data_IF_017762593286
#
_entry.id   IF_017762593286
#
_cell.length_a   1.000
_cell.length_b   1.000
_cell.length_c   1.000
_cell.angle_alpha   90.00
_cell.angle_beta   90.00
_cell.angle_gamma   90.00
#
_symmetry.space_group_name_H-M   'P 1'
#
loop_
_entity.id
_entity.type
_entity.pdbx_description
1 polymer ?
#
# COMPACT_ATOMS: atom_id res chain seq x y z
N UNK A 1 44.15 21.15 -0.97
CA UNK A 1 43.47 19.73 -0.90
C UNK A 1 42.41 19.70 0.01
N UNK A 2 41.30 19.19 -0.68
CA UNK A 2 40.06 18.72 -0.29
C UNK A 2 39.80 17.69 0.37
N UNK A 3 40.18 17.39 1.53
CA UNK A 3 39.74 16.19 2.48
C UNK A 3 38.07 16.28 3.02
N UNK A 4 37.45 15.38 1.72
CA UNK A 4 36.22 15.02 1.65
C UNK A 4 36.22 13.93 2.95
N UNK A 5 35.28 13.59 4.36
CA UNK A 5 34.90 12.97 5.21
C UNK A 5 33.69 11.89 4.60
N UNK A 6 33.87 11.28 3.97
CA UNK A 6 32.97 10.22 3.31
C UNK A 6 32.25 9.99 5.37
N UNK A 7 31.35 10.15 5.39
CA UNK A 7 30.23 10.27 6.48
C UNK A 7 29.73 8.53 5.95
N UNK A 8 30.37 7.46 6.73
CA UNK A 8 29.51 6.07 6.69
C UNK A 8 28.24 6.36 7.57
N UNK A 9 27.34 6.45 6.54
CA UNK A 9 25.90 5.76 7.01
C UNK A 9 25.81 4.46 7.49
N UNK A 10 26.13 3.90 8.70
CA UNK A 10 25.38 2.68 9.15
C UNK A 10 23.89 2.10 8.80
N UNK A 11 24.12 1.70 7.84
CA UNK A 11 22.74 1.24 7.33
C UNK A 11 22.38 0.28 8.68
N UNK A 12 20.94 0.89 9.43
CA UNK A 12 20.59 -0.40 9.71
C UNK A 12 19.96 -1.72 9.57
N UNK A 13 20.20 -2.98 10.37
CA UNK A 13 20.69 -4.21 10.14
C UNK A 13 19.45 -4.44 9.15
N UNK A 14 18.95 -5.18 8.02
CA UNK A 14 17.56 -5.23 7.63
C UNK A 14 16.77 -6.43 8.81
N UNK A 15 16.29 -6.72 9.04
CA UNK A 15 15.67 -7.51 10.07
C UNK A 15 14.98 -8.64 8.81
N UNK A 16 15.76 -9.76 8.86
CA UNK A 16 14.87 -10.54 7.94
C UNK A 16 14.19 -11.35 8.69
N UNK A 17 12.97 -11.54 8.68
CA UNK A 17 11.77 -12.78 8.35
C UNK A 17 12.14 -13.76 8.12
N UNK A 18 11.40 -14.92 8.53
CA UNK A 18 11.35 -16.06 7.93
C UNK A 18 10.35 -17.03 8.33
N UNK A 19 9.48 -17.67 7.34
CA UNK A 19 8.28 -18.17 7.24
C UNK A 19 8.62 -19.76 6.77
N UNK A 20 7.86 -21.06 7.41
CA UNK A 20 8.31 -22.11 7.32
C UNK A 20 6.86 -22.60 6.85
N UNK A 21 6.80 -23.07 5.85
CA UNK A 21 5.80 -23.50 5.16
C UNK A 21 6.02 -25.12 4.27
N UNK A 22 4.88 -26.09 4.31
CA UNK A 22 5.18 -27.76 3.99
C UNK A 22 4.55 -27.96 2.99
N UNK A 23 4.64 -28.58 2.40
CA UNK A 23 3.65 -28.99 1.11
C UNK A 23 3.55 -30.68 1.18
N UNK A 24 2.45 -31.23 1.04
CA UNK A 24 2.65 -32.78 0.95
C UNK A 24 2.36 -32.66 -0.38
N UNK A 25 3.63 -33.58 -1.36
CA UNK A 25 3.53 -33.45 -2.53
C UNK A 25 2.05 -34.30 -3.10
N UNK A 26 1.45 -34.26 -4.27
CA UNK A 26 -0.20 -34.74 -4.53
C UNK A 26 0.20 -35.70 -5.25
N UNK A 27 -0.42 -36.82 -5.04
CA UNK A 27 -0.01 -38.33 -5.68
C UNK A 27 -0.92 -37.89 -7.31
N UNK A 28 -0.05 -38.03 -8.21
CA UNK A 28 -0.58 -37.54 -9.60
C UNK A 28 0.19 -36.63 -10.25
N UNK A 29 1.74 -36.32 -9.95
CA UNK A 29 2.39 -34.93 -10.43
C UNK A 29 2.61 -35.28 -11.92
N UNK A 30 2.37 -34.28 -13.04
CA UNK A 30 2.18 -34.48 -14.00
C UNK A 30 3.96 -34.77 -14.80
N UNK A 31 4.30 -35.50 -16.15
CA UNK A 31 5.38 -35.66 -16.15
C UNK A 31 5.57 -34.81 -17.43
N UNK A 32 6.68 -34.67 -17.65
CA UNK A 32 7.30 -33.65 -19.07
C UNK A 32 6.73 -31.91 -19.02
N UNK A 33 6.07 -31.22 -19.81
CA UNK A 33 6.00 -29.63 -20.14
C UNK A 33 4.78 -29.41 -19.14
N UNK A 34 3.65 -30.13 -19.11
CA UNK A 34 2.93 -29.38 -18.09
C UNK A 34 3.37 -29.11 -16.52
N UNK A 35 3.06 -28.06 -16.26
CA UNK A 35 2.86 -27.68 -14.65
C UNK A 35 1.77 -27.88 -13.92
N UNK A 36 1.88 -28.48 -12.89
CA UNK A 36 0.92 -28.77 -12.10
C UNK A 36 0.75 -27.56 -11.09
N UNK A 37 -0.38 -26.37 -10.97
CA UNK A 37 -1.04 -25.74 -10.09
C UNK A 37 -2.10 -26.60 -8.97
N UNK A 38 -1.55 -26.89 -8.07
CA UNK A 38 -2.54 -27.41 -7.38
C UNK A 38 -3.43 -26.60 -6.10
N UNK A 39 -4.86 -26.64 -6.61
CA UNK A 39 -5.61 -25.75 -6.26
C UNK A 39 -6.18 -25.96 -4.28
N UNK A 40 -5.66 -27.23 -4.29
CA UNK A 40 -5.65 -27.51 -2.65
C UNK A 40 -4.27 -27.16 -1.94
N UNK A 41 -3.24 -26.93 -2.74
CA UNK A 41 -1.98 -26.64 -1.90
C UNK A 41 -2.33 -24.79 -1.63
N UNK A 42 -2.45 -24.24 -0.43
CA UNK A 42 -3.00 -23.12 0.07
C UNK A 42 -1.53 -21.62 -0.44
N UNK A 43 -2.03 -20.72 -1.30
CA UNK A 43 -1.13 -20.01 -1.47
C UNK A 43 -0.74 -19.15 -0.15
N UNK A 44 0.42 -19.08 -0.43
CA UNK A 44 1.22 -18.41 1.37
C UNK A 44 1.16 -17.09 0.85
N UNK A 45 0.62 -15.83 1.70
CA UNK A 45 0.73 -14.59 1.78
C UNK A 45 1.82 -14.59 2.71
N UNK A 46 2.68 -13.76 1.87
CA UNK A 46 3.89 -13.06 2.70
C UNK A 46 3.31 -11.60 2.77
N UNK A 47 3.61 -10.30 3.63
CA UNK A 47 3.14 -8.88 3.65
C UNK A 47 2.86 -8.55 2.12
N UNK A 48 1.29 -9.13 2.15
CA UNK A 48 0.28 -8.90 0.83
C UNK A 48 1.37 -9.89 -0.88
N UNK A 49 2.27 -10.18 -0.63
CA UNK A 49 2.53 -11.13 -1.90
C UNK A 49 1.89 -12.57 -1.62
N UNK A 50 1.52 -13.08 -2.77
CA UNK A 50 0.82 -14.10 -2.79
C UNK A 50 2.32 -15.38 -3.75
N UNK A 51 2.39 -16.36 -2.97
CA UNK A 51 3.74 -17.01 -3.08
C UNK A 51 2.84 -18.58 -3.54
N UNK A 52 2.87 -19.24 -4.59
CA UNK A 52 2.15 -20.41 -5.27
C UNK A 52 3.31 -21.24 -5.77
N UNK A 53 3.09 -22.34 -5.45
CA UNK A 53 4.53 -24.13 -5.83
C UNK A 53 3.45 -24.49 -6.79
N UNK A 54 4.36 -25.20 -7.83
CA UNK A 54 4.25 -25.47 -8.94
C UNK A 54 4.87 -26.79 -8.88
N UNK A 55 4.88 -27.94 -9.72
CA UNK A 55 5.42 -28.89 -10.10
C UNK A 55 5.51 -29.64 -11.27
N UNK A 56 6.59 -30.22 -11.28
CA UNK A 56 6.28 -31.50 -12.39
C UNK A 56 7.17 -31.82 -12.67
N UNK A 57 7.53 -33.43 -13.16
CA UNK A 57 8.43 -34.56 -12.95
C UNK A 57 9.03 -34.48 -14.97
N UNK A 58 10.58 -34.58 -14.66
CA UNK A 58 10.92 -34.74 -15.94
C UNK A 58 11.98 -36.01 -16.12
N UNK A 59 11.72 -37.07 -16.99
CA UNK A 59 12.17 -37.99 -17.15
C UNK A 59 13.88 -37.76 -17.81
N UNK A 60 14.44 -38.41 -17.22
CA UNK A 60 16.17 -38.72 -17.82
C UNK A 60 16.01 -39.99 -18.31
N UNK A 61 16.61 -39.73 -20.08
CA UNK A 61 16.47 -40.65 -20.97
C UNK A 61 17.79 -41.43 -20.99
N UNK A 62 18.30 -41.73 -19.24
CA UNK A 62 19.21 -42.73 -19.42
C UNK A 62 19.14 -42.90 -18.00
N UNK A 63 18.70 -44.29 -17.92
CA UNK A 63 19.28 -44.73 -16.42
C UNK A 63 18.02 -45.08 -14.92
N UNK A 64 16.95 -44.59 -15.76
CA UNK A 64 15.33 -45.00 -14.69
C UNK A 64 15.25 -44.21 -13.55
N UNK A 65 15.80 -42.25 -13.71
CA UNK A 65 15.70 -41.77 -12.53
C UNK A 65 14.97 -40.49 -12.95
N UNK A 66 13.96 -40.42 -12.39
CA UNK A 66 12.67 -38.76 -12.72
C UNK A 66 13.69 -37.50 -12.06
N UNK A 67 13.40 -36.69 -12.20
CA UNK A 67 13.69 -35.27 -11.68
C UNK A 67 12.67 -34.37 -11.26
N UNK A 68 12.41 -34.12 -10.30
CA UNK A 68 11.13 -33.32 -9.66
C UNK A 68 11.49 -31.79 -9.86
N UNK A 69 11.16 -31.26 -10.35
CA UNK A 69 11.24 -29.96 -10.81
C UNK A 69 10.01 -29.11 -10.35
N UNK A 70 10.48 -28.02 -9.11
CA UNK A 70 9.31 -27.09 -8.14
C UNK A 70 9.81 -26.13 -9.07
N UNK A 71 8.70 -25.36 -9.23
CA UNK A 71 8.77 -23.86 -9.31
C UNK A 71 7.81 -23.02 -8.64
N UNK A 72 8.32 -22.05 -7.81
CA UNK A 72 7.90 -21.02 -6.86
C UNK A 72 7.96 -19.61 -7.75
N UNK A 73 6.08 -19.09 -7.95
CA UNK A 73 5.62 -18.11 -8.15
C UNK A 73 5.78 -16.85 -7.26
N UNK A 74 5.49 -15.89 -7.43
CA UNK A 74 5.48 -14.56 -6.69
C UNK A 74 4.52 -13.07 -7.18
N UNK A 75 3.29 -12.69 -6.59
CA UNK A 75 2.59 -11.93 -7.28
C UNK A 75 3.13 -10.11 -7.39
N UNK A 76 4.20 -9.98 -6.80
CA UNK A 76 4.81 -8.88 -6.15
C UNK A 76 6.00 -9.00 -5.78
N UNK A 77 6.97 -7.73 -5.64
CA UNK A 77 9.21 -8.13 -6.29
C UNK A 77 9.23 -8.57 -4.74
N UNK A 78 8.50 -8.63 -3.72
CA UNK A 78 9.26 -8.18 -2.25
C UNK A 78 9.45 -9.09 -1.41
N UNK A 79 9.78 -10.78 -1.68
CA UNK A 79 11.09 -11.18 -1.03
C UNK A 79 12.10 -11.55 -1.78
N UNK A 80 13.27 -11.42 -1.26
CA UNK A 80 14.49 -11.40 -2.01
C UNK A 80 15.72 -12.91 -1.51
N UNK A 81 15.22 -13.37 -0.41
CA UNK A 81 15.89 -14.65 -0.38
C UNK A 81 14.97 -16.46 -0.31
N UNK A 82 15.04 -16.88 -0.65
CA UNK A 82 14.05 -18.35 -0.82
C UNK A 82 15.40 -19.54 -0.24
N UNK A 83 14.67 -20.49 0.70
CA UNK A 83 15.45 -21.24 0.93
C UNK A 83 14.50 -22.39 0.49
N UNK A 84 14.71 -23.32 -0.17
CA UNK A 84 13.39 -24.72 -0.51
C UNK A 84 14.52 -25.94 0.45
N UNK A 85 14.07 -26.77 1.20
CA UNK A 85 14.41 -28.17 1.58
C UNK A 85 13.03 -29.03 1.11
N UNK A 86 13.33 -29.89 -0.28
CA UNK A 86 12.96 -30.99 -0.38
C UNK A 86 13.26 -32.19 0.42
N UNK A 87 12.35 -33.03 1.23
CA UNK A 87 12.25 -33.89 2.28
C UNK A 87 11.78 -35.35 1.86
N UNK A 88 12.47 -35.94 1.09
CA UNK A 88 12.28 -37.24 0.49
C UNK A 88 12.42 -38.39 1.80
N UNK A 89 10.95 -38.18 2.22
CA UNK A 89 10.61 -39.34 3.26
C UNK A 89 11.05 -39.15 4.62
N UNK A 90 10.59 -39.12 5.96
CA UNK A 90 10.82 -38.65 7.58
C UNK A 90 11.98 -40.11 7.18
N UNK A 91 13.25 -39.48 7.49
CA UNK A 91 14.41 -40.42 7.83
C UNK A 91 15.94 -40.03 7.15
N UNK A 92 16.00 -40.08 6.25
CA UNK A 92 17.56 -39.66 5.91
C UNK A 92 17.90 -39.40 4.84
N UNK A 93 16.86 -38.60 3.76
CA UNK A 93 17.49 -37.63 2.68
C UNK A 93 16.71 -36.45 2.20
N UNK A 94 17.58 -35.78 2.59
CA UNK A 94 17.37 -34.55 2.13
C UNK A 94 17.65 -33.57 1.43
N UNK A 95 17.19 -33.06 0.80
CA UNK A 95 17.94 -32.25 -0.39
C UNK A 95 17.55 -30.71 -0.52
N UNK A 96 18.75 -30.20 -0.14
CA UNK A 96 18.49 -28.40 -0.13
C UNK A 96 18.72 -27.33 -0.71
N UNK A 97 18.17 -26.44 -1.50
CA UNK A 97 18.62 -25.42 -2.85
C UNK A 97 18.33 -24.32 -2.09
N UNK A 98 19.24 -23.17 -2.03
CA UNK A 98 18.75 -21.89 -1.79
C UNK A 98 19.36 -20.97 -2.82
N UNK A 99 18.54 -19.82 -2.99
CA UNK A 99 18.43 -18.95 -4.18
C UNK A 99 18.29 -17.43 -3.22
N UNK A 100 19.57 -16.86 -3.51
CA UNK A 100 19.71 -15.73 -3.25
C UNK A 100 18.96 -14.50 -4.45
N UNK A 101 18.33 -13.09 -3.89
CA UNK A 101 17.50 -12.44 -4.80
C UNK A 101 16.41 -13.00 -5.72
N UNK A 102 15.66 -13.20 -5.09
CA UNK A 102 14.73 -13.94 -5.83
C UNK A 102 14.14 -12.72 -6.98
N UNK A 103 13.35 -12.64 -7.82
CA UNK A 103 13.11 -11.93 -8.48
C UNK A 103 11.48 -11.90 -8.68
N UNK A 104 10.92 -12.60 -9.47
CA UNK A 104 9.80 -13.11 -9.81
C UNK A 104 9.01 -14.90 -9.71
N UNK A 105 10.00 -15.64 -10.48
CA UNK A 105 9.93 -16.87 -10.50
C UNK A 105 11.34 -17.69 -9.88
N UNK A 106 10.96 -18.68 -9.63
CA UNK A 106 12.36 -19.48 -9.06
C UNK A 106 11.96 -21.37 -9.68
N UNK A 107 12.84 -21.60 -10.24
CA UNK A 107 13.02 -23.09 -10.41
C UNK A 107 14.20 -23.86 -9.68
N UNK A 108 13.95 -24.99 -8.90
CA UNK A 108 14.53 -26.02 -8.46
C UNK A 108 14.49 -27.25 -9.65
N UNK A 109 15.38 -28.50 -9.17
CA UNK A 109 15.74 -29.52 -9.99
C UNK A 109 15.97 -30.60 -9.25
N UNK A 110 15.54 -30.93 -8.46
CA UNK A 110 15.63 -32.47 -7.71
C UNK A 110 16.12 -33.66 -8.13
N UNK A 111 17.27 -34.35 -8.43
CA UNK A 111 17.28 -35.43 -9.33
C UNK A 111 17.50 -36.76 -8.44
N UNK A 112 17.23 -37.90 -9.71
CA UNK A 112 16.99 -38.83 -8.65
C UNK A 112 16.29 -39.37 -7.55
N UNK A 113 14.82 -38.10 -7.69
CA UNK A 113 13.74 -38.66 -6.65
C UNK A 113 12.97 -40.32 -7.51
N UNK A 114 13.40 -41.02 -6.58
CA UNK A 114 12.91 -42.64 -6.39
C UNK A 114 11.49 -42.56 -7.33
N UNK A 115 10.99 -43.02 -8.59
CA UNK A 115 9.34 -43.25 -9.11
C UNK A 115 9.06 -43.85 -8.40
N UNK A 116 8.86 -44.73 -7.60
CA UNK A 116 8.42 -45.63 -6.56
C UNK A 116 7.81 -44.49 -5.61
N UNK A 117 8.44 -43.56 -5.22
CA UNK A 117 8.30 -42.34 -4.11
C UNK A 117 6.96 -41.34 -4.98
N UNK A 118 7.11 -40.99 -6.20
CA UNK A 118 6.28 -40.62 -6.88
C UNK A 118 4.93 -41.01 -6.55
N UNK A 119 4.82 -42.00 -7.26
CA UNK A 119 3.37 -42.59 -7.99
C UNK A 119 2.80 -43.76 -6.79
N UNK A 120 3.38 -44.36 -5.70
CA UNK A 120 3.16 -44.94 -4.53
C UNK A 120 2.94 -44.83 -3.30
N UNK A 121 3.71 -43.84 -2.83
CA UNK A 121 4.03 -43.11 -1.48
C UNK A 121 3.20 -41.74 -1.58
N UNK A 122 2.30 -41.92 -0.03
CA UNK A 122 1.43 -40.71 0.50
C UNK A 122 2.91 -39.87 1.33
N UNK A 123 4.01 -39.95 0.98
CA UNK A 123 5.24 -39.58 2.01
C UNK A 123 5.88 -38.33 1.63
N UNK A 124 5.83 -37.76 0.41
CA UNK A 124 6.69 -37.02 -0.12
C UNK A 124 6.08 -35.44 0.77
N UNK A 125 7.04 -34.76 1.47
CA UNK A 125 6.95 -33.02 1.89
C UNK A 125 8.20 -32.67 1.76
N UNK A 126 7.81 -31.19 0.89
CA UNK A 126 8.66 -30.20 0.34
C UNK A 126 8.40 -29.54 1.39
N UNK A 127 9.26 -29.43 2.39
CA UNK A 127 9.29 -28.03 3.03
C UNK A 127 10.01 -26.60 2.59
N UNK A 128 10.02 -25.48 2.59
CA UNK A 128 10.09 -24.04 1.88
C UNK A 128 10.26 -23.00 2.99
N UNK A 129 11.36 -22.83 2.90
CA UNK A 129 11.60 -21.92 4.38
C UNK A 129 11.94 -20.29 3.27
N UNK A 130 11.06 -19.75 3.24
CA UNK A 130 10.94 -18.06 2.59
C UNK A 130 11.73 -17.26 3.86
N UNK A 131 12.82 -16.47 3.25
CA UNK A 131 12.91 -15.94 4.19
C UNK A 131 12.91 -13.73 3.88
N UNK A 132 12.43 -12.90 3.97
CA UNK A 132 11.98 -11.85 3.61
C UNK A 132 12.52 -10.79 4.29
N UNK A 133 13.33 -9.43 4.21
CA UNK A 133 13.41 -8.63 4.33
C UNK A 133 12.10 -7.32 4.27
N UNK A 134 12.08 -7.42 6.11
CA UNK A 134 11.15 -6.01 5.88
C UNK A 134 12.34 -4.99 6.12
N UNK A 135 11.77 -3.58 5.09
CA UNK A 135 12.03 -2.53 5.50
C UNK A 135 11.53 -2.01 6.81
N UNK A 136 12.51 -1.70 7.78
CA UNK A 136 12.06 -1.12 9.01
C UNK A 136 12.01 0.33 8.88
N UNK A 137 10.90 0.45 8.60
CA UNK A 137 9.90 1.74 8.16
C UNK A 137 8.76 1.71 9.42
N UNK A 138 8.52 0.52 10.14
CA UNK A 138 7.68 0.89 11.16
C UNK A 138 7.43 0.25 12.64
N UNK A 139 9.23 -0.04 12.68
CA UNK A 139 9.39 -0.29 14.15
C UNK A 139 10.77 0.33 15.13
N UNK A 140 11.32 1.51 14.92
CA UNK A 140 11.53 2.21 15.76
C UNK A 140 10.97 3.66 15.52
N UNK A 141 10.39 3.57 16.79
CA UNK A 141 9.75 5.34 17.16
C UNK A 141 11.18 5.97 17.54
N UNK A 142 11.27 6.75 16.99
CA UNK A 142 12.68 7.67 17.17
C UNK A 142 12.12 8.03 18.77
N UNK A 143 12.65 8.00 19.57
CA UNK A 143 12.79 8.81 20.80
C UNK A 143 12.08 10.18 20.49
N UNK A 144 10.40 9.78 21.12
CA UNK A 144 9.65 10.80 20.74
C UNK A 144 10.38 12.61 20.16
N UNK A 145 10.54 12.87 19.36
CA UNK A 145 10.65 13.73 19.17
C UNK A 145 9.94 14.65 19.83
N UNK A 146 10.10 15.52 20.98
CA UNK A 146 9.06 16.43 21.71
C UNK A 146 7.79 16.11 21.19
N UNK A 147 6.76 15.64 20.69
CA UNK A 147 5.65 15.76 20.39
C UNK A 147 5.19 17.30 19.73
N UNK A 148 5.83 18.04 19.51
CA UNK A 148 5.19 19.80 19.48
C UNK A 148 4.10 19.85 19.23
N UNK A 149 3.24 18.77 18.81
CA UNK A 149 2.14 18.50 18.58
C UNK A 149 0.98 18.00 19.51
N UNK A 150 1.74 17.34 20.67
CA UNK A 150 1.10 17.00 22.16
C UNK A 150 1.07 18.60 22.72
N UNK A 151 2.10 19.33 23.04
CA UNK A 151 2.37 20.33 23.39
C UNK A 151 1.20 21.52 22.83
N UNK A 152 1.15 21.51 21.47
CA UNK A 152 0.14 22.74 21.40
C UNK A 152 -1.15 22.26 21.06
N UNK A 153 -1.86 20.48 21.07
CA UNK A 153 -2.95 20.38 21.05
C UNK A 153 -3.80 20.74 21.90
N UNK A 154 -3.28 20.91 23.39
CA UNK A 154 -4.22 21.75 24.62
C UNK A 154 -4.83 23.32 24.07
N UNK A 155 -4.16 24.13 22.67
CA UNK A 155 -4.73 25.23 22.37
C UNK A 155 -5.28 25.01 21.23
N UNK A 156 -5.32 23.66 20.52
CA UNK A 156 -6.86 23.25 19.70
C UNK A 156 -8.17 24.37 20.21
N UNK A 157 -8.65 25.14 19.58
CA UNK A 157 -9.49 25.57 19.85
C UNK A 157 -10.03 26.81 21.29
N UNK A 158 -8.33 26.87 21.75
CA UNK A 158 -8.26 27.56 22.87
C UNK A 158 -8.24 29.45 22.55
N UNK A 159 -8.65 29.89 23.69
CA UNK A 159 -8.21 31.57 23.57
C UNK A 159 -7.42 31.71 23.97
N UNK A 160 -6.45 30.92 24.81
CA UNK A 160 -5.03 30.97 25.45
C UNK A 160 -4.00 31.41 24.40
N UNK A 161 -3.60 32.16 24.40
CA UNK A 161 -2.26 32.40 23.09
C UNK A 161 -3.17 33.38 21.98
N UNK A 162 -4.35 32.83 21.58
CA UNK A 162 -5.04 33.46 20.04
C UNK A 162 -4.66 34.22 19.90
N UNK A 163 -4.20 34.82 18.19
CA UNK A 163 -3.80 35.77 18.21
C UNK A 163 -4.27 36.14 16.71
N UNK A 164 -5.64 35.33 16.60
CA UNK A 164 -6.71 35.23 15.16
C UNK A 164 -7.95 34.62 15.48
N UNK A 165 -8.84 35.45 14.90
CA UNK A 165 -10.07 34.18 15.07
C UNK A 165 -10.45 33.75 13.39
N UNK A 166 -11.11 33.07 12.86
CA UNK A 166 -11.15 32.14 12.14
C UNK A 166 -12.95 32.53 11.96
N UNK A 167 -13.58 33.22 11.22
CA UNK A 167 -14.60 33.78 10.86
C UNK A 167 -15.60 33.04 10.02
N UNK A 168 -16.34 31.81 9.88
CA UNK A 168 -17.06 31.24 8.79
C UNK A 168 -18.44 31.49 9.38
N UNK A 169 -19.37 32.23 8.56
CA UNK A 169 -20.70 32.50 8.34
C UNK A 169 -20.81 33.65 9.91
N UNK A 170 -21.56 33.26 10.92
CA UNK A 170 -21.84 33.55 12.12
C UNK A 170 -21.03 32.87 13.38
N UNK A 171 -20.19 31.91 12.77
CA UNK A 171 -18.57 31.04 13.80
C UNK A 171 -17.73 31.82 14.16
N UNK A 172 -17.13 32.07 15.27
CA UNK A 172 -15.93 32.02 15.26
C UNK A 172 -14.90 31.35 15.97
N UNK A 173 -13.88 31.27 15.34
CA UNK A 173 -12.63 30.05 15.96
C UNK A 173 -11.61 30.68 16.66
N UNK A 174 -11.48 31.01 17.84
CA UNK A 174 -9.90 31.09 18.07
C UNK A 174 -8.85 30.00 16.94
N UNK A 175 -7.35 30.70 16.83
CA UNK A 175 -6.74 30.84 16.24
C UNK A 175 -5.31 31.16 16.98
N UNK A 176 -4.49 30.57 16.30
CA UNK A 176 -2.57 30.69 16.28
C UNK A 176 -2.30 31.02 15.19
N UNK A 177 -1.92 32.51 14.16
CA UNK A 177 -1.21 33.11 13.42
C UNK A 177 -0.34 31.92 13.04
N UNK A 178 1.12 31.59 13.84
CA UNK A 178 1.68 31.17 13.57
C UNK A 178 1.79 29.61 13.58
N UNK A 179 0.72 28.95 13.93
CA UNK A 179 0.85 27.95 13.58
C UNK A 179 -0.24 27.34 12.12
N UNK A 180 -1.02 28.48 12.06
CA UNK A 180 -1.71 28.22 10.70
C UNK A 180 -0.82 28.31 9.45
N UNK A 181 -0.23 29.55 10.48
CA UNK A 181 1.21 29.68 9.08
C UNK A 181 2.17 29.34 8.70
N UNK A 182 2.34 28.03 9.83
CA UNK A 182 3.46 26.96 9.18
C UNK A 182 2.85 25.78 8.87
N UNK A 183 1.64 25.27 8.61
CA UNK A 183 0.94 24.35 8.24
C UNK A 183 0.04 25.06 6.73
N UNK A 184 -0.09 25.84 6.27
CA UNK A 184 -0.65 26.17 5.33
C UNK A 184 -0.14 27.75 4.28
N UNK A 185 0.69 27.25 3.70
CA UNK A 185 1.10 28.69 3.34
C UNK A 185 -0.30 30.26 2.72
N UNK A 186 -0.67 29.29 1.87
CA UNK A 186 -2.41 29.47 1.47
C UNK A 186 -3.27 30.43 2.85
N UNK A 187 -3.01 29.69 3.96
CA UNK A 187 -3.70 30.61 4.99
C UNK A 187 -2.58 31.83 5.78
N UNK A 188 -1.36 31.39 5.65
CA UNK A 188 -0.47 32.49 6.06
C UNK A 188 -0.44 33.66 4.75
N UNK A 189 -0.45 33.89 3.51
CA UNK A 189 -0.99 34.51 2.97
C UNK A 189 -2.26 35.26 3.24
N UNK A 190 -3.27 35.06 3.33
CA UNK A 190 -4.74 35.10 3.87
C UNK A 190 -4.86 36.10 4.79
N UNK A 191 -3.85 35.55 6.36
CA UNK A 191 -3.47 36.11 7.11
C UNK A 191 -2.88 37.62 7.30
N UNK A 192 -2.07 37.21 6.44
CA UNK A 192 -0.69 38.41 5.57
C UNK A 192 -1.58 39.77 5.54
N UNK A 193 -2.15 39.52 4.47
CA UNK A 193 -3.30 40.58 3.73
C UNK A 193 -4.54 40.90 4.61
N UNK A 194 -5.36 39.99 5.26
CA UNK A 194 -5.78 40.77 6.44
C UNK A 194 -5.94 41.50 7.41
N UNK A 195 -4.14 41.42 8.17
CA UNK A 195 -3.63 42.35 8.75
C UNK A 195 -3.05 43.43 8.16
N UNK A 196 -2.25 43.09 6.75
CA UNK A 196 -2.20 44.76 6.35
C UNK A 196 -3.51 45.57 6.02
N UNK A 197 -4.95 44.74 6.12
CA UNK A 197 -6.12 45.88 6.21
C UNK A 197 -6.84 46.02 7.07
N UNK A 198 -5.91 45.80 8.42
CA UNK A 198 -6.72 46.02 9.55
C UNK A 198 -7.66 45.95 10.02
N UNK A 199 -8.03 44.29 9.39
CA UNK A 199 -9.11 43.65 9.66
C UNK A 199 -9.00 43.22 11.00
N UNK A 200 -9.45 43.80 12.45
CA UNK A 200 -9.43 43.29 13.86
C UNK A 200 -8.91 41.92 14.26
N UNK A 201 -8.18 41.21 13.66
CA UNK A 201 -7.48 39.86 13.68
C UNK A 201 -8.42 38.70 13.06
N UNK A 202 -9.24 38.85 12.25
CA UNK A 202 -10.19 38.14 11.79
C UNK A 202 -9.53 37.78 10.63
N UNK A 203 -9.94 36.41 10.07
CA UNK A 203 -9.75 35.46 9.06
C UNK A 203 -10.96 34.88 8.43
N UNK A 204 -11.43 35.91 7.72
CA UNK A 204 -12.95 35.60 7.02
C UNK A 204 -12.93 34.00 6.24
N UNK A 205 -13.65 32.70 6.34
CA UNK A 205 -13.73 31.77 5.57
C UNK A 205 -14.84 31.38 4.89
N UNK A 206 -15.16 31.56 4.06
CA UNK A 206 -16.45 31.42 3.04
C UNK A 206 -16.38 29.99 2.36
N UNK A 207 -15.06 29.22 1.92
CA UNK A 207 -15.45 28.05 0.94
C UNK A 207 -15.47 26.62 1.41
N UNK A 208 -15.25 26.86 2.88
CA UNK A 208 -15.44 25.38 3.78
C UNK A 208 -16.63 25.46 4.91
N UNK A 209 -16.99 24.17 5.57
CA UNK A 209 -17.86 24.28 6.56
C UNK A 209 -17.36 24.10 7.52
N UNK A 210 -18.07 24.60 8.89
CA UNK A 210 -17.30 25.00 10.41
C UNK A 210 -16.90 23.81 10.62
N UNK A 211 -17.18 22.76 10.56
CA UNK A 211 -17.10 21.18 10.67
C UNK A 211 -15.96 20.84 10.22
N UNK A 212 -15.57 21.01 8.90
CA UNK A 212 -14.39 20.61 8.06
C UNK A 212 -13.24 21.37 8.95
N UNK A 213 -13.11 22.82 8.89
CA UNK A 213 -12.18 23.41 9.51
C UNK A 213 -11.91 23.34 10.63
N UNK A 214 -12.75 23.22 11.67
CA UNK A 214 -12.50 22.42 13.24
C UNK A 214 -11.61 20.63 12.96
N UNK A 215 -11.75 20.14 11.94
CA UNK A 215 -10.97 19.09 11.45
C UNK A 215 -9.60 19.70 11.17
N UNK A 216 -9.42 19.98 10.05
CA UNK A 216 -8.35 20.82 9.27
C UNK A 216 -7.60 21.41 10.82
N UNK A 217 -8.43 21.92 11.86
CA UNK A 217 -7.30 22.70 12.49
C UNK A 217 -7.19 21.56 13.28
N UNK A 218 -7.72 20.48 14.21
CA UNK A 218 -7.26 19.57 14.39
C UNK A 218 -5.99 18.41 14.24
N UNK A 219 -5.48 18.58 13.00
CA UNK A 219 -4.68 18.16 12.06
C UNK A 219 -3.50 19.05 12.40
N UNK A 220 -3.47 20.52 12.06
CA UNK A 220 -2.64 21.36 12.08
C UNK A 220 -2.09 21.15 13.71
N UNK A 221 -2.93 20.94 15.03
CA UNK A 221 -2.75 21.09 16.01
C UNK A 221 -2.12 20.27 16.98
N UNK A 222 -2.71 18.53 16.19
CA UNK A 222 -2.20 17.55 16.58
C UNK A 222 -1.39 16.61 16.25
N UNK A 223 -1.57 17.03 14.72
CA UNK A 223 -0.54 15.91 13.63
C UNK A 223 -1.59 15.01 13.08
N UNK A 224 -2.37 14.42 13.66
CA UNK A 224 -3.09 13.69 13.14
C UNK A 224 -5.22 13.61 13.24
N UNK A 225 -5.64 13.08 12.63
CA UNK A 225 -7.39 13.57 12.79
C UNK A 225 -8.07 11.72 13.52
N UNK A 226 -8.89 12.11 13.97
CA UNK A 226 -9.58 11.47 14.05
C UNK A 226 -11.18 10.73 13.93
N UNK A 227 -12.28 12.03 13.32
CA UNK A 227 -13.15 11.97 12.67
C UNK A 227 -13.13 11.78 11.35
N UNK A 228 -12.44 11.02 10.45
CA UNK A 228 -12.98 10.78 9.14
C UNK A 228 -13.35 9.58 9.32
N UNK A 229 -14.73 9.31 9.23
CA UNK A 229 -15.61 8.48 9.58
C UNK A 229 -16.70 7.50 8.19
N UNK A 230 -16.87 8.59 7.41
CA UNK A 230 -17.06 8.38 6.04
C UNK A 230 -16.53 9.28 4.60
N UNK A 231 -16.98 8.45 3.39
CA UNK A 231 -16.36 8.70 2.30
C UNK A 231 -16.67 10.44 2.42
N UNK A 232 -18.15 10.73 2.39
CA UNK A 232 -18.22 12.30 2.04
C UNK A 232 -17.41 13.27 2.71
N UNK A 233 -17.55 12.91 4.03
CA UNK A 233 -16.57 13.58 4.93
C UNK A 233 -15.09 13.99 4.69
N UNK A 234 -14.29 12.40 4.19
CA UNK A 234 -13.02 12.53 3.60
C UNK A 234 -12.71 13.31 2.43
N UNK A 235 -13.47 13.44 1.39
CA UNK A 235 -13.63 14.11 -0.13
C UNK A 235 -13.89 15.59 0.71
N UNK A 236 -14.29 16.27 1.61
CA UNK A 236 -15.05 17.74 2.15
C UNK A 236 -13.37 17.68 2.54
N UNK A 237 -12.59 17.06 2.94
CA UNK A 237 -11.52 17.35 3.80
C UNK A 237 -10.63 16.86 2.98
N UNK A 238 -10.26 16.55 1.87
CA UNK A 238 -9.40 16.26 1.03
C UNK A 238 -9.26 17.72 0.24
N UNK A 239 -10.63 18.32 0.25
CA UNK A 239 -10.92 19.30 -0.85
C UNK A 239 -10.17 20.78 0.49
N UNK A 240 -10.59 20.83 1.45
CA UNK A 240 -9.80 21.95 2.38
C UNK A 240 -8.50 21.54 2.21
N UNK A 241 -7.89 20.37 2.58
CA UNK A 241 -6.30 20.17 2.48
C UNK A 241 -6.15 20.53 0.67
N UNK A 242 -6.50 20.12 0.07
CA UNK A 242 -5.87 20.78 -1.34
C UNK A 242 -6.07 22.55 -1.46
N UNK A 243 -7.21 22.44 -1.05
CA UNK A 243 -7.38 24.77 -1.35
C UNK A 243 -6.54 24.88 -0.59
N UNK A 244 -6.20 25.05 0.86
CA UNK A 244 -5.03 25.41 1.89
C UNK A 244 -3.82 24.97 1.77
N UNK A 245 -3.52 23.77 0.54
CA UNK A 245 -2.36 23.29 0.52
C UNK A 245 -1.57 23.25 1.72
N UNK A 246 -2.11 22.20 2.22
CA UNK A 246 -1.95 21.26 3.31
C UNK A 246 -1.31 19.89 3.32
N UNK A 247 -0.16 19.40 2.25
CA UNK A 247 0.23 18.06 1.29
C UNK A 247 -0.31 17.27 2.46
N UNK A 248 0.40 17.16 3.98
CA UNK A 248 0.08 15.88 4.69
C UNK A 248 -1.59 15.27 5.10
N UNK A 249 -2.05 16.24 5.15
CA UNK A 249 -3.67 16.23 5.37
C UNK A 249 -4.12 14.85 4.12
N UNK A 250 -3.78 15.99 3.13
CA UNK A 250 -4.16 15.14 1.90
C UNK A 250 -3.74 13.70 1.70
N UNK A 251 -2.49 14.02 1.82
CA UNK A 251 -1.81 12.31 2.29
C UNK A 251 -3.04 11.05 2.81
N UNK A 252 -3.35 11.79 4.13
CA UNK A 252 -3.86 11.53 5.26
C UNK A 252 -5.28 10.74 4.46
N UNK A 253 -6.17 11.77 4.22
CA UNK A 253 -7.47 11.82 3.21
C UNK A 253 -7.50 11.02 2.37
N UNK A 254 -6.02 10.51 1.34
CA UNK A 254 -6.12 9.76 0.30
C UNK A 254 -5.83 8.19 0.78
N UNK A 255 -5.09 8.25 1.77
CA UNK A 255 -5.29 6.78 2.63
C UNK A 255 -5.88 6.39 2.93
N UNK A 256 -7.50 7.07 3.56
CA UNK A 256 -8.45 6.70 4.21
C UNK A 256 -9.39 6.43 3.15
N UNK A 257 -9.59 7.41 1.93
CA UNK A 257 -10.35 7.16 1.07
C UNK A 257 -9.98 5.68 -0.41
N UNK A 258 -8.76 5.48 -0.23
CA UNK A 258 -8.28 4.13 -0.58
C UNK A 258 -8.94 2.95 0.05
N UNK A 259 -8.92 2.95 1.86
CA UNK A 259 -9.76 2.00 2.86
C UNK A 259 -10.80 2.02 2.60
N UNK A 260 -11.61 3.43 1.90
CA UNK A 260 -13.31 2.99 1.83
C UNK A 260 -13.46 2.74 0.28
N UNK A 261 -12.68 2.19 -0.55
CA UNK A 261 -13.07 1.90 -2.10
C UNK A 261 -13.89 0.82 -2.21
N UNK A 262 -14.98 1.23 -2.94
CA UNK A 262 -15.81 -0.42 -3.22
C UNK A 262 -16.50 -0.05 -4.51
N UNK A 263 -16.86 -1.10 -5.29
CA UNK A 263 -17.50 -0.96 -6.54
C UNK A 263 -18.54 0.00 -6.58
N UNK A 264 -19.35 0.41 -5.56
CA UNK A 264 -20.40 1.84 -6.08
C UNK A 264 -19.71 2.78 -5.66
N UNK A 265 -18.69 3.15 -5.17
CA UNK A 265 -18.51 4.68 -4.93
C UNK A 265 -16.93 4.58 -5.55
N UNK A 266 -16.49 3.96 -6.04
CA UNK A 266 -14.59 3.86 -6.75
C UNK A 266 -14.93 5.30 -7.97
N UNK A 267 -15.99 5.39 -8.39
CA UNK A 267 -15.80 6.39 -10.10
C UNK A 267 -16.10 7.67 -9.14
N UNK A 268 -16.69 7.87 -8.53
CA UNK A 268 -16.68 9.62 -7.55
C UNK A 268 -15.95 9.62 -7.01
N UNK A 269 -15.24 8.58 -6.56
CA UNK A 269 -13.76 8.78 -5.97
C UNK A 269 -13.08 8.85 -6.72
N UNK A 270 -12.64 8.38 -7.75
CA UNK A 270 -11.74 8.58 -9.12
C UNK A 270 -12.19 10.09 -9.52
N UNK A 271 -13.05 10.45 -9.94
CA UNK A 271 -13.51 11.62 -10.68
C UNK A 271 -13.29 12.96 -9.78
N UNK A 272 -13.46 12.65 -8.61
CA UNK A 272 -13.17 13.78 -7.20
C UNK A 272 -11.38 13.61 -7.23
N UNK A 273 -10.39 12.66 -6.90
CA UNK A 273 -9.09 12.22 -6.54
C UNK A 273 -8.34 12.86 -8.15
N UNK A 274 -9.13 13.02 -9.43
CA UNK A 274 -8.13 14.21 -10.34
C UNK A 274 -9.03 15.13 -10.13
N UNK A 275 -9.90 15.75 -9.95
CA UNK A 275 -10.30 17.33 -9.57
C UNK A 275 -9.34 18.12 -8.41
N UNK A 276 -9.18 16.95 -7.41
CA UNK A 276 -8.29 17.56 -6.50
C UNK A 276 -6.56 17.29 -6.31
N UNK A 277 -6.50 16.61 -7.33
CA UNK A 277 -4.90 16.71 -7.93
C UNK A 277 -4.62 15.14 -7.29
N UNK A 278 -5.27 14.60 -6.32
CA UNK A 278 -4.89 13.66 -6.05
C UNK A 278 -4.24 12.50 -6.46
N UNK A 279 -3.18 12.51 -7.08
CA UNK A 279 -2.33 11.38 -7.52
C UNK A 279 -2.23 10.31 -7.45
N UNK A 280 -2.26 9.82 -6.35
CA UNK A 280 -2.04 8.51 -5.85
C UNK A 280 -3.29 8.23 -5.67
N UNK A 281 -3.99 8.83 -4.65
CA UNK A 281 -5.82 8.02 -4.34
C UNK A 281 -5.93 7.37 -6.05
N UNK A 282 -6.00 8.87 -7.25
CA UNK A 282 -6.55 8.44 -8.98
C UNK A 282 -5.94 7.61 -9.09
N UNK A 283 -4.36 7.26 -8.65
CA UNK A 283 -3.97 5.54 -9.47
C UNK A 283 -4.78 4.29 -8.84
N UNK A 284 -4.86 4.60 -7.70
CA UNK A 284 -4.91 3.10 -6.74
C UNK A 284 -6.68 2.86 -7.12
N UNK A 285 -7.56 4.01 -7.85
CA UNK A 285 -8.78 3.81 -8.30
C UNK A 285 -8.66 3.01 -8.82
N UNK A 286 -7.91 3.43 -10.51
CA UNK A 286 -7.70 2.96 -11.44
C UNK A 286 -7.20 1.21 -11.63
N UNK A 287 -6.25 1.29 -10.00
CA UNK A 287 -5.80 -0.01 -10.48
C UNK A 287 -7.44 -0.83 -9.69
N UNK A 288 -7.98 -0.67 -8.77
CA UNK A 288 -9.34 -1.30 -8.15
C UNK A 288 -10.41 -1.47 -9.24
N UNK A 289 -10.81 -0.36 -10.00
CA UNK A 289 -11.85 -0.47 -10.80
C UNK A 289 -11.17 -1.33 -11.88
N UNK A 290 -9.58 -1.58 -12.44
CA UNK A 290 -9.44 -2.68 -13.23
C UNK A 290 -9.26 -4.20 -12.81
N UNK A 291 -9.18 -4.59 -11.33
CA UNK A 291 -9.66 -5.46 -10.72
C UNK A 291 -11.07 -6.32 -10.94
N UNK A 292 -11.91 -5.10 -10.84
CA UNK A 292 -13.64 -5.32 -10.60
C UNK A 292 -14.00 -5.08 -11.75
N UNK A 293 -13.27 -4.75 -13.34
CA UNK A 293 -13.44 -3.99 -14.31
C UNK A 293 -15.31 -4.80 -14.61
N UNK A 294 -15.45 -5.89 -14.80
CA UNK A 294 -16.78 -6.53 -14.69
C UNK A 294 -17.93 -5.95 -13.85
N UNK A 295 -17.68 -6.18 -12.83
CA UNK A 295 -18.82 -5.29 -12.07
C UNK A 295 -18.99 -3.42 -12.08
N UNK A 296 -17.88 -3.46 -12.62
CA UNK A 296 -18.06 -1.80 -12.74
C UNK A 296 -18.12 -1.21 -14.01
N UNK A 297 -18.41 -2.41 -14.60
CA UNK A 297 -18.71 -1.64 -16.59
C UNK A 297 -20.02 -2.21 -16.22
N UNK A 298 -20.95 -2.98 -15.29
CA UNK A 298 -22.57 -3.15 -15.37
C UNK A 298 -22.99 -2.48 -14.74
N UNK A 299 -21.84 -1.32 -13.66
CA UNK A 299 -22.70 -0.46 -12.74
C UNK A 299 -23.53 0.77 -14.39
N UNK A 300 -24.77 1.09 -13.24
CA UNK A 300 -25.32 2.18 -14.67
C UNK A 300 -25.14 3.17 -13.97
N UNK A 301 -23.84 3.98 -13.24
CA UNK A 301 -23.73 4.75 -13.05
C UNK A 301 -22.38 5.09 -13.80
N UNK A 302 -21.85 4.06 -14.45
CA UNK A 302 -20.61 3.83 -15.74
C UNK A 302 -21.18 5.09 -16.70
N UNK A 303 -22.75 4.65 -17.47
CA UNK A 303 -23.14 5.65 -18.34
C UNK A 303 -23.48 7.29 -17.80
N UNK A 304 -23.10 7.40 -17.37
CA UNK A 304 -23.18 8.83 -16.51
C UNK A 304 -21.82 9.47 -16.14
N UNK A 305 -20.78 8.85 -15.80
CA UNK A 305 -19.58 8.82 -15.82
C UNK A 305 -18.83 9.17 -16.66
N UNK A 306 -19.27 8.71 -18.15
CA UNK A 306 -19.05 8.35 -19.29
C UNK A 306 -19.40 9.66 -19.92
N UNK A 307 -20.59 10.11 -19.85
CA UNK A 307 -20.99 11.68 -20.21
C UNK A 307 -20.59 12.61 -19.74
N UNK A 308 -19.52 12.58 -18.48
CA UNK A 308 -18.70 13.98 -17.96
C UNK A 308 -17.28 13.98 -18.11
N UNK A 309 -17.24 12.56 -17.96
CA UNK A 309 -15.44 12.94 -17.45
C UNK A 309 -14.85 11.60 -18.59
N UNK A 310 -14.85 12.10 -19.91
CA UNK A 310 -14.41 11.35 -21.35
C UNK A 310 -12.42 11.08 -20.89
N UNK A 311 -11.88 12.11 -20.55
CA UNK A 311 -10.42 11.56 -19.93
C UNK A 311 -10.28 10.50 -19.43
N UNK A 312 -10.67 10.79 -18.08
CA UNK A 312 -10.60 9.67 -17.04
C UNK A 312 -11.73 7.97 -17.96
N UNK A 313 -12.39 8.18 -18.72
CA UNK A 313 -12.53 7.16 -19.34
C UNK A 313 -11.49 6.51 -19.91
N UNK A 314 -10.81 7.66 -21.15
CA UNK A 314 -9.30 6.91 -21.49
C UNK A 314 -8.53 6.35 -21.11
N UNK A 315 -8.57 6.79 -19.83
CA UNK A 315 -7.62 6.22 -18.68
C UNK A 315 -7.55 4.79 -18.07
N UNK A 316 -8.96 4.65 -17.61
CA UNK A 316 -9.44 3.00 -17.95
C UNK A 316 -9.30 2.10 -18.87
N UNK A 317 -9.78 2.71 -20.41
CA UNK A 317 -9.79 1.89 -21.19
C UNK A 317 -8.41 1.99 -21.74
N UNK A 318 -7.29 3.07 -21.02
CA UNK A 318 -5.83 2.47 -21.28
C UNK A 318 -5.19 1.73 -20.30
N UNK A 319 -5.66 1.59 -19.33
CA UNK A 319 -5.90 0.52 -17.99
C UNK A 319 -5.33 -0.71 -18.08
N UNK A 320 -6.66 -0.89 -18.98
CA UNK A 320 -7.46 -2.14 -19.23
C UNK A 320 -6.81 -2.89 -20.40
N UNK A 321 -6.53 -2.36 -21.59
CA UNK A 321 -6.14 -2.45 -22.60
C UNK A 321 -4.43 -3.03 -22.16
N UNK A 322 -3.41 -2.04 -21.67
CA UNK A 322 -2.01 -2.58 -20.86
C UNK A 322 -1.84 -3.77 -20.29
N UNK A 323 -2.86 -4.10 -19.54
CA UNK A 323 -2.44 -5.23 -18.48
C UNK A 323 -3.48 -6.43 -18.74
N UNK A 324 -4.25 -6.05 -20.25
CA UNK A 324 -4.61 -7.49 -21.10
C UNK A 324 -3.43 -8.19 -22.09
N UNK A 325 -2.48 -7.28 -21.92
CA UNK A 325 -1.42 -7.86 -23.47
C UNK A 325 0.23 -8.45 -22.57
#
# INVERSE_FOLDING_TARGET
MFHTKATQFAIAPEVIRTTTCSWSIPRNVPANKDWMHHSTIPALVIDNCDVSLWLRLVDVVFGGSSCLQVSLRKTKIRPIKVIIKLTLNPGDNSLERSIDDWSECVEFSFPNVPRSSINQFSGLRLDCNIAWFLKEQDTFKSPAVFPLHEGFGKYHLSNEFSDVKIVIGKEEIPAHTIILSACSSVLSTKITAAKREKNDNQLVIDDVSVNVMKTVLEFMYKGDITGIDDVDSALEILDAAEKYNIQRLKEICEYKLYKYLRVDNVLEIYRKADTLQALRLKEECLNFIYINRKKVIEDEFLEEFCRDKHHLMCDIMRKIIKEQL
#
